data_IF_569449538760
#
_entry.id   IF_569449538760
#
_cell.length_a   1.000
_cell.length_b   1.000
_cell.length_c   1.000
_cell.angle_alpha   90.00
_cell.angle_beta   90.00
_cell.angle_gamma   90.00
#
_symmetry.space_group_name_H-M   'P 1'
#
loop_
_entity.id
_entity.type
_entity.pdbx_description
1 polymer ?
#
# COMPACT_ATOMS: atom_id res chain seq x y z
N UNK A 1 7.84 17.29 2.63
CA UNK A 1 6.74 15.97 2.61
C UNK A 1 5.34 17.37 2.43
N UNK A 2 4.73 17.05 1.02
CA UNK A 2 3.71 17.57 0.56
C UNK A 2 2.51 16.80 1.18
N UNK A 3 1.77 17.95 0.82
CA UNK A 3 -0.08 18.22 1.10
C UNK A 3 -0.54 17.36 -0.33
N UNK A 4 -1.40 16.76 -0.58
CA UNK A 4 -2.13 16.67 -2.22
C UNK A 4 -3.76 16.73 -1.92
N UNK A 5 -4.23 17.15 -3.27
CA UNK A 5 -5.80 16.95 -2.76
C UNK A 5 -5.93 14.99 -3.75
N UNK A 6 -7.29 14.65 -3.42
CA UNK A 6 -7.54 13.53 -4.06
C UNK A 6 -7.28 13.57 -5.72
N UNK A 7 -7.81 14.47 -6.18
CA UNK A 7 -7.56 14.97 -8.15
C UNK A 7 -5.89 14.73 -8.12
N UNK A 8 -5.30 15.14 -7.61
CA UNK A 8 -3.63 15.20 -7.93
C UNK A 8 -3.24 13.49 -7.83
N UNK A 9 -3.51 13.44 -6.08
CA UNK A 9 -3.22 11.91 -6.02
C UNK A 9 -3.76 10.63 -7.19
N UNK A 10 -4.76 11.03 -7.39
CA UNK A 10 -5.98 10.35 -8.79
C UNK A 10 -5.24 10.30 -10.15
N UNK A 11 -4.10 11.94 -10.13
CA UNK A 11 -3.86 12.03 -11.81
C UNK A 11 -2.47 10.95 -11.62
N UNK A 12 -2.09 10.59 -10.74
CA UNK A 12 -0.80 10.03 -10.49
C UNK A 12 -1.37 8.36 -10.56
N UNK A 13 -2.21 8.45 -9.33
CA UNK A 13 -2.40 6.91 -8.63
C UNK A 13 -3.20 6.36 -9.92
N UNK A 14 -3.69 6.88 -10.60
CA UNK A 14 -4.62 6.07 -11.97
C UNK A 14 -6.24 5.04 -11.50
N UNK A 15 -6.29 4.76 -10.18
CA UNK A 15 -7.28 3.70 -9.76
C UNK A 15 -7.81 4.42 -8.82
N UNK A 16 -9.32 3.75 -7.95
CA UNK A 16 -9.42 4.05 -6.88
C UNK A 16 -9.37 3.07 -5.63
N UNK A 17 -8.62 1.74 -6.03
CA UNK A 17 -8.33 0.91 -5.52
C UNK A 17 -7.04 1.45 -4.64
N UNK A 18 -6.75 0.32 -3.95
CA UNK A 18 -5.41 0.76 -2.67
C UNK A 18 -4.57 0.16 -3.52
N UNK A 19 -4.06 -0.39 -4.55
CA UNK A 19 -3.21 -0.43 -4.91
C UNK A 19 -3.17 -0.40 -6.78
N UNK A 20 -2.17 0.77 -7.43
CA UNK A 20 -2.17 0.98 -8.41
C UNK A 20 -0.70 0.42 -9.07
N UNK A 21 -0.37 1.17 -10.26
CA UNK A 21 0.50 0.43 -11.08
C UNK A 21 1.87 0.83 -10.75
N UNK A 22 1.75 1.86 -10.04
CA UNK A 22 3.27 2.67 -9.30
C UNK A 22 3.23 3.28 -7.96
N UNK A 23 2.14 3.16 -7.54
CA UNK A 23 1.43 3.44 -6.40
C UNK A 23 0.36 3.20 -5.73
N UNK A 24 0.59 3.03 -3.87
CA UNK A 24 -0.28 2.51 -2.89
C UNK A 24 -1.17 3.87 -2.39
N UNK A 25 -2.14 3.68 -2.21
CA UNK A 25 -3.28 4.28 -1.12
C UNK A 25 -3.32 3.64 0.19
N UNK A 26 -2.57 4.54 1.18
CA UNK A 26 -2.78 3.79 2.51
C UNK A 26 -3.44 4.58 3.40
N UNK A 27 -4.11 4.11 4.81
CA UNK A 27 -5.13 5.04 5.64
C UNK A 27 -4.95 3.90 6.59
N UNK A 28 -5.64 4.40 8.27
CA UNK A 28 -5.76 4.43 9.30
C UNK A 28 -6.90 2.92 9.61
N UNK A 29 -7.55 2.74 8.53
CA UNK A 29 -8.76 1.58 8.45
C UNK A 29 -9.84 2.06 7.94
N UNK A 30 -9.99 3.79 7.43
CA UNK A 30 -11.14 4.49 6.98
C UNK A 30 -11.78 3.60 5.72
N UNK A 31 -10.75 2.57 5.06
CA UNK A 31 -11.00 2.07 3.91
C UNK A 31 -11.71 0.58 4.40
N UNK A 32 -11.33 0.39 5.05
CA UNK A 32 -11.75 -1.15 6.06
C UNK A 32 -10.30 -2.01 6.15
N UNK A 33 -9.20 -2.06 5.79
CA UNK A 33 -8.34 -2.25 5.25
C UNK A 33 -7.33 -2.24 6.96
N UNK A 34 -7.12 -2.89 7.56
CA UNK A 34 -6.03 -3.08 8.41
C UNK A 34 -4.47 -2.82 8.82
N UNK A 35 -4.20 -1.94 8.05
CA UNK A 35 -2.83 -1.36 8.33
C UNK A 35 -2.69 -0.52 9.46
N UNK A 36 -1.21 -1.28 9.61
CA UNK A 36 -0.23 -0.66 10.57
C UNK A 36 0.87 0.24 10.26
N UNK A 37 1.34 1.49 10.82
CA UNK A 37 2.21 2.16 11.15
C UNK A 37 3.27 1.70 12.22
N UNK A 38 4.43 1.10 11.95
CA UNK A 38 5.19 0.83 12.44
C UNK A 38 6.40 2.37 13.07
N UNK A 39 6.87 1.68 14.32
CA UNK A 39 7.71 3.36 14.98
C UNK A 39 8.72 3.15 13.70
N UNK A 40 9.63 2.67 13.03
CA UNK A 40 10.65 3.07 11.87
C UNK A 40 10.24 3.28 10.67
N UNK A 41 8.71 3.81 10.85
CA UNK A 41 8.26 4.16 9.35
C UNK A 41 8.23 3.36 8.34
N UNK A 42 8.24 2.37 8.71
CA UNK A 42 7.53 0.86 7.71
C UNK A 42 5.94 0.90 8.27
N UNK A 43 5.41 0.44 6.83
CA UNK A 43 4.41 0.00 6.75
C UNK A 43 3.54 -1.86 6.57
N UNK A 44 2.96 -2.38 7.76
CA UNK A 44 2.32 -3.51 7.25
C UNK A 44 1.39 -3.00 6.46
N UNK A 45 0.58 -3.39 5.35
CA UNK A 45 0.00 -2.63 3.80
C UNK A 45 -1.06 -4.52 3.81
N UNK A 46 -2.07 -4.01 4.01
CA UNK A 46 -3.12 -5.55 4.16
C UNK A 46 -3.12 -5.28 2.19
N UNK A 47 -3.05 -6.71 1.88
CA UNK A 47 -3.75 -6.90 0.68
C UNK A 47 -4.99 -6.65 0.05
N UNK A 48 -5.16 -6.72 -1.08
CA UNK A 48 -6.64 -6.14 -2.10
C UNK A 48 -7.33 -6.95 -1.84
N UNK A 49 -9.09 -7.28 -1.67
CA UNK A 49 -9.81 -8.14 -1.43
C UNK A 49 -10.28 -7.71 0.25
N UNK A 50 -11.43 -7.26 0.00
CA UNK A 50 -12.49 -7.21 1.65
C UNK A 50 -13.26 -8.74 1.90
N UNK A 51 -13.10 -9.33 1.10
CA UNK A 51 -14.39 -10.38 1.27
C UNK A 51 -13.34 -12.21 0.89
N UNK A 52 -13.74 -12.81 1.46
CA UNK A 52 -13.04 -14.16 1.30
C UNK A 52 -11.28 -14.20 1.27
N UNK A 53 -11.10 -15.08 0.82
CA UNK A 53 -9.68 -15.46 1.11
C UNK A 53 -8.82 -14.86 -0.44
N UNK A 54 -7.88 -13.78 0.46
CA UNK A 54 -6.92 -13.01 -0.74
C UNK A 54 -6.42 -13.94 -1.75
N UNK A 55 -6.36 -13.84 -3.31
CA UNK A 55 -5.80 -14.62 -3.91
C UNK A 55 -4.70 -13.86 -4.29
N UNK A 56 -3.48 -14.20 -5.19
CA UNK A 56 -2.39 -13.50 -5.79
C UNK A 56 -2.48 -13.18 -7.14
N UNK A 57 -3.91 -12.12 -7.37
CA UNK A 57 -4.19 -11.54 -8.49
C UNK A 57 -4.55 -10.06 -8.65
N UNK A 58 -4.28 -9.21 -9.59
CA UNK A 58 -4.65 -8.62 -9.60
C UNK A 58 -3.80 -7.05 -8.62
N UNK A 59 -4.05 -6.78 -7.71
CA UNK A 59 -2.99 -5.45 -7.13
C UNK A 59 -2.04 -6.70 -6.16
N UNK A 60 -2.42 -7.78 -5.33
CA UNK A 60 -1.67 -8.89 -5.00
C UNK A 60 0.17 -9.13 -5.43
N UNK A 61 -0.72 -9.77 -6.88
CA UNK A 61 -0.14 -10.35 -7.72
C UNK A 61 1.09 -9.24 -7.93
N UNK A 62 0.65 -7.83 -8.30
CA UNK A 62 1.26 -6.75 -8.49
C UNK A 62 2.18 -6.47 -6.99
N UNK A 63 1.99 -6.34 -5.93
CA UNK A 63 2.95 -6.37 -4.88
C UNK A 63 3.77 -7.13 -4.70
N UNK A 64 3.38 -8.68 -5.06
CA UNK A 64 4.14 -9.76 -4.89
C UNK A 64 5.40 -9.47 -6.33
N UNK A 65 5.16 -9.13 -7.43
CA UNK A 65 5.77 -8.87 -8.38
C UNK A 65 6.89 -7.84 -8.19
N UNK A 66 6.82 -6.47 -7.37
CA UNK A 66 7.52 -5.43 -6.88
C UNK A 66 8.18 -6.19 -5.79
N UNK A 67 8.23 -6.84 -4.76
CA UNK A 67 9.04 -7.58 -4.02
C UNK A 67 9.69 -8.33 -4.90
N UNK A 68 9.31 -8.87 -5.55
CA UNK A 68 10.75 -10.24 -6.58
C UNK A 68 11.56 -8.97 -7.40
N UNK A 69 11.01 -8.01 -7.82
CA UNK A 69 11.83 -7.35 -8.98
C UNK A 69 12.50 -5.81 -7.96
N UNK A 70 12.44 -6.06 -6.99
CA UNK A 70 12.88 -4.51 -6.04
C UNK A 70 11.97 -3.22 -6.62
N UNK A 71 11.07 -3.39 -7.12
CA UNK A 71 10.25 -2.36 -7.69
C UNK A 71 9.74 -1.03 -6.61
N UNK A 72 10.49 0.46 -6.86
CA UNK A 72 9.79 0.78 -6.02
C UNK A 72 8.27 1.53 -6.05
N UNK A 73 7.16 1.21 -4.91
CA UNK A 73 5.73 2.35 -5.54
C UNK A 73 5.71 3.87 -4.30
N UNK A 74 5.36 4.65 -4.84
CA UNK A 74 4.97 5.82 -4.39
C UNK A 74 4.20 5.42 -3.31
N UNK A 75 3.99 6.17 -2.24
CA UNK A 75 2.88 5.73 -0.98
C UNK A 75 2.15 7.19 -0.57
N UNK A 76 0.84 7.42 -0.72
CA UNK A 76 0.38 8.17 -0.25
C UNK A 76 -0.76 7.78 0.94
N UNK A 77 -0.69 8.66 1.22
CA UNK A 77 -1.42 8.70 2.88
C UNK A 77 -2.45 9.12 3.19
N UNK A 78 -4.00 8.72 3.25
CA UNK A 78 -5.15 9.71 3.26
C UNK A 78 -4.89 10.18 4.83
N UNK A 79 -4.80 11.78 4.94
CA UNK A 79 -5.24 12.35 6.36
C UNK A 79 -6.38 12.37 6.60
N UNK A 80 -7.21 12.85 6.02
CA UNK A 80 -8.99 12.70 6.16
C UNK A 80 -9.56 12.56 4.47
N UNK A 81 -11.31 12.74 4.67
CA UNK A 81 -11.32 12.69 3.19
C UNK A 81 -10.99 14.13 2.08
N UNK A 82 -10.93 13.71 1.43
CA UNK A 82 -9.65 15.03 0.26
C UNK A 82 -8.74 15.09 0.36
N UNK A 83 -7.93 14.96 1.43
CA UNK A 83 -6.45 15.40 1.85
C UNK A 83 -5.85 14.26 2.12
N UNK A 84 -5.15 14.11 1.19
CA UNK A 84 -3.51 13.28 1.28
C UNK A 84 -2.61 13.56 1.41
N UNK A 85 -1.20 12.85 2.20
CA UNK A 85 -0.07 13.38 2.31
C UNK A 85 1.08 12.18 1.26
N UNK A 86 1.63 12.85 0.76
CA UNK A 86 2.99 12.37 -0.01
C UNK A 86 3.63 11.84 0.84
N UNK A 87 4.20 10.48 1.37
CA UNK A 87 4.83 9.86 1.95
C UNK A 87 6.08 9.15 0.90
N UNK A 88 6.39 9.83 0.18
CA UNK A 88 7.33 9.12 -0.76
C UNK A 88 7.16 7.85 -1.28
N UNK A 89 8.93 7.09 -2.11
CA UNK A 89 9.06 6.15 -2.29
C UNK A 89 8.87 4.85 -1.08
N UNK A 90 8.55 3.71 -1.23
CA UNK A 90 8.42 2.56 -0.66
C UNK A 90 9.23 1.51 -1.65
N UNK A 91 9.79 0.43 -0.88
CA UNK A 91 9.77 -0.67 -1.46
C UNK A 91 9.19 -1.94 -0.45
N UNK A 92 8.66 -3.07 -1.36
CA UNK A 92 7.98 -4.16 -0.66
C UNK A 92 9.51 -5.08 -0.29
N UNK A 93 9.75 -4.91 1.32
CA UNK A 93 10.27 -5.40 1.66
C UNK A 93 10.73 -7.12 2.19
N UNK A 94 8.97 -7.43 2.38
CA UNK A 94 8.84 -8.80 2.61
C UNK A 94 6.91 -8.95 2.48
N UNK A 95 6.56 -10.62 2.55
CA UNK A 95 5.30 -10.65 2.82
C UNK A 95 4.86 -12.02 3.37
N UNK A 96 3.85 -12.05 3.95
CA UNK A 96 3.12 -13.29 4.43
C UNK A 96 1.68 -13.07 4.04
N UNK A 97 1.58 -14.75 4.15
CA UNK A 97 -0.01 -15.18 4.08
C UNK A 97 -0.23 -15.69 4.93
N UNK A 98 -1.78 -15.00 5.46
CA UNK A 98 -1.90 -15.18 7.29
C UNK A 98 -3.54 -15.24 7.18
N UNK A 99 -3.95 -15.62 8.30
CA UNK A 99 -5.26 -16.20 8.31
C UNK A 99 -5.47 -15.10 9.11
N UNK A 100 -6.54 -13.94 8.86
CA UNK A 100 -6.60 -13.22 9.79
C UNK A 100 -7.95 -13.66 10.46
N UNK A 101 -7.69 -13.97 11.78
CA UNK A 101 -8.88 -14.93 12.69
C UNK A 101 -10.17 -13.90 13.11
N UNK A 102 -10.00 -12.93 13.30
CA UNK A 102 -11.24 -12.18 13.48
C UNK A 102 -12.19 -11.99 12.15
N UNK A 103 -11.68 -12.33 11.04
CA UNK A 103 -12.62 -12.61 9.73
C UNK A 103 -13.06 -13.66 9.14
N UNK A 104 -11.82 -14.55 9.98
CA UNK A 104 -12.21 -16.15 9.10
C UNK A 104 -11.23 -16.40 7.79
N UNK A 105 -10.64 -15.53 7.40
CA UNK A 105 -10.16 -15.52 5.93
C UNK A 105 -8.47 -15.27 5.62
N UNK A 106 -8.50 -15.83 5.05
CA UNK A 106 -6.44 -15.80 4.61
C UNK A 106 -6.52 -14.48 3.97
N UNK A 107 -5.04 -13.27 4.55
CA UNK A 107 -5.02 -12.28 3.57
C UNK A 107 -3.20 -12.07 3.64
N UNK A 108 -2.95 -11.18 2.66
CA UNK A 108 -1.98 -10.85 2.40
C UNK A 108 -1.38 -9.56 3.32
N UNK A 109 -0.30 -9.74 3.86
CA UNK A 109 0.41 -8.56 4.33
C UNK A 109 1.76 -8.58 3.80
N UNK A 110 2.02 -7.15 3.42
CA UNK A 110 3.26 -7.03 3.11
C UNK A 110 3.99 -5.30 3.69
N UNK A 111 5.22 -6.09 4.19
CA UNK A 111 5.67 -5.09 4.43
C UNK A 111 6.56 -4.04 4.01
N UNK A 112 6.27 -2.99 3.77
CA UNK A 112 6.36 -2.13 3.22
C UNK A 112 7.75 -0.86 3.75
N UNK A 113 8.46 -0.73 3.01
CA UNK A 113 10.14 0.07 3.83
C UNK A 113 10.41 1.21 3.06
N UNK A 114 10.71 2.41 3.94
CA UNK A 114 10.55 3.80 3.09
C UNK A 114 12.14 4.03 2.19
N UNK A 115 11.58 4.48 1.06
CA UNK A 115 12.90 4.19 -0.14
C UNK A 115 12.26 3.44 -1.31
N UNK A 116 13.56 3.89 -1.86
CA UNK A 116 13.97 2.83 -3.10
C UNK A 116 13.66 3.66 -4.53
N UNK A 117 13.28 4.52 -4.60
CA UNK A 117 13.25 5.26 -5.55
C UNK A 117 14.79 6.13 -5.32
N UNK A 118 15.93 6.33 -6.39
CA UNK A 118 17.19 6.84 -6.26
C UNK A 118 16.71 8.31 -6.02
N UNK A 119 17.66 8.70 -4.81
CA UNK A 119 17.50 9.96 -5.01
C UNK A 119 18.03 10.60 -6.44
N UNK A 120 17.51 11.21 -7.18
CA UNK A 120 17.81 11.76 -8.66
C UNK A 120 19.14 12.35 -8.28
N UNK A 121 20.40 11.82 -9.19
CA UNK A 121 21.51 12.93 -9.27
C UNK A 121 21.30 14.49 -9.40
#
# INVERSE_FOLDING_TARGET
MSRWAWSEVFAFHRTRKGIGARSLLVDRGESGYRNRFLPDGRILYMGEGKRGDQEPVGGNLRLLLAHREGTPLRVFLRERPGVWRDLGCYRVEGWRYALLEEEGRWVYWFTLAPGGCGEAP
#
